data_IF_984361540751
#
_entry.id   IF_984361540751
#
_cell.length_a   1.000
_cell.length_b   1.000
_cell.length_c   1.000
_cell.angle_alpha   90.00
_cell.angle_beta   90.00
_cell.angle_gamma   90.00
#
_symmetry.space_group_name_H-M   'P 1'
#
loop_
_entity.id
_entity.type
_entity.pdbx_description
1 polymer ?
#
# COMPACT_ATOMS: atom_id res chain seq x y z
N UNK A 1 -0.85 9.14 15.95
CA UNK A 1 -0.61 7.91 15.60
C UNK A 1 -0.99 7.27 14.12
N UNK A 2 0.06 6.54 13.63
CA UNK A 2 -0.11 6.23 12.31
C UNK A 2 -1.54 4.76 12.43
N UNK A 3 -2.51 5.30 11.72
CA UNK A 3 -3.80 4.67 11.57
C UNK A 3 -4.25 4.06 10.07
N UNK A 4 -3.36 4.25 9.03
CA UNK A 4 -3.30 4.05 7.48
C UNK A 4 -2.54 3.48 6.78
N UNK A 5 -2.16 2.30 6.40
CA UNK A 5 -1.15 2.05 5.25
C UNK A 5 -1.79 2.28 3.72
N UNK A 6 -1.68 3.21 2.97
CA UNK A 6 -2.29 2.75 1.84
C UNK A 6 -1.42 1.63 0.52
N UNK A 7 -2.19 1.38 0.45
CA UNK A 7 -1.84 0.35 -1.09
C UNK A 7 -1.34 0.97 -2.52
N UNK A 8 -0.48 0.41 -2.83
CA UNK A 8 0.01 0.86 -4.62
C UNK A 8 -0.95 1.60 -5.32
N UNK A 9 -2.30 1.05 -5.40
CA UNK A 9 -3.40 1.49 -6.13
C UNK A 9 -3.76 2.86 -5.75
N UNK A 10 -4.16 2.87 -4.42
CA UNK A 10 -4.59 4.23 -3.39
C UNK A 10 -3.36 5.18 -3.93
N UNK A 11 -2.34 5.10 -3.74
CA UNK A 11 -1.21 6.07 -4.51
C UNK A 11 -1.44 6.62 -5.42
N UNK A 12 -1.62 5.85 -6.43
CA UNK A 12 -1.96 6.12 -7.96
C UNK A 12 -3.31 6.97 -8.13
N UNK A 13 -3.97 6.52 -7.65
CA UNK A 13 -5.33 7.05 -7.74
C UNK A 13 -5.54 8.51 -6.77
N UNK A 14 -4.54 9.19 -5.72
CA UNK A 14 -4.40 9.91 -4.98
C UNK A 14 -3.00 10.60 -5.86
N UNK A 15 -2.27 10.33 -6.21
CA UNK A 15 -1.65 11.18 -7.14
C UNK A 15 -1.88 11.30 -8.54
N UNK A 16 -2.66 10.59 -9.64
CA UNK A 16 -3.85 11.27 -10.60
C UNK A 16 -4.73 11.99 -10.15
N UNK A 17 -4.98 12.40 -8.75
CA UNK A 17 -6.17 13.10 -7.97
C UNK A 17 -7.67 12.60 -9.02
N UNK A 18 -7.84 11.39 -9.45
CA UNK A 18 -9.08 10.26 -9.81
C UNK A 18 -9.20 9.27 -8.96
N UNK A 19 -10.41 9.02 -8.48
CA UNK A 19 -11.16 10.15 -8.31
C UNK A 19 -11.10 11.11 -7.24
N UNK A 20 -11.36 12.34 -7.14
CA UNK A 20 -11.11 13.35 -6.62
C UNK A 20 -10.98 13.15 -5.00
N UNK A 21 -11.83 12.13 -4.65
CA UNK A 21 -12.21 12.12 -3.37
C UNK A 21 -10.92 11.31 -2.31
N UNK A 22 -10.09 10.25 -3.08
CA UNK A 22 -9.28 9.40 -2.64
C UNK A 22 -8.26 10.96 -2.20
N UNK A 23 -8.10 12.24 -2.76
CA UNK A 23 -7.50 13.16 -2.37
C UNK A 23 -7.59 13.94 -1.22
N UNK A 24 -8.87 13.66 -1.14
CA UNK A 24 -9.57 14.92 -0.16
C UNK A 24 -8.88 13.48 1.18
N UNK A 25 -9.78 12.72 0.96
CA UNK A 25 -9.65 11.27 2.26
C UNK A 25 -7.69 11.86 2.92
N UNK A 26 -6.68 11.40 1.77
CA UNK A 26 -5.38 11.77 1.73
C UNK A 26 -5.17 12.87 2.47
N UNK A 27 -5.65 14.05 2.26
CA UNK A 27 -5.47 15.42 2.53
C UNK A 27 -6.03 15.26 4.41
N UNK A 28 -7.20 15.05 4.10
CA UNK A 28 -7.83 14.71 5.78
C UNK A 28 -7.21 14.11 6.94
N UNK A 29 -6.66 13.04 5.91
CA UNK A 29 -5.77 11.85 7.25
C UNK A 29 -4.07 12.12 7.11
N UNK A 30 -3.62 13.13 5.97
CA UNK A 30 -2.58 13.16 5.91
C UNK A 30 -1.51 12.79 7.39
N UNK A 31 -1.37 13.24 8.42
CA UNK A 31 -1.11 13.10 10.02
C UNK A 31 -0.44 11.71 10.47
N UNK A 32 -1.51 10.84 9.65
CA UNK A 32 -2.19 9.52 10.29
C UNK A 32 -2.22 8.40 9.08
N UNK A 33 -1.52 8.99 7.72
CA UNK A 33 -1.44 7.79 7.04
C UNK A 33 0.00 7.87 6.24
N UNK A 34 0.79 6.04 6.15
CA UNK A 34 1.84 5.83 5.93
C UNK A 34 1.50 5.42 4.25
N UNK A 35 3.07 4.62 3.75
CA UNK A 35 3.07 3.31 2.85
C UNK A 35 4.11 2.97 3.07
N UNK A 36 4.31 1.48 2.72
CA UNK A 36 5.24 0.49 3.04
C UNK A 36 6.34 0.96 1.96
N UNK A 37 7.54 0.85 2.47
CA UNK A 37 8.43 1.10 1.19
C UNK A 37 8.70 0.10 -0.09
N UNK A 38 7.76 -0.99 0.06
CA UNK A 38 7.48 -2.11 -1.30
C UNK A 38 6.51 -1.13 -1.66
N UNK A 39 5.51 -0.23 -1.53
CA UNK A 39 4.98 0.31 -2.20
C UNK A 39 5.53 1.47 -3.05
N UNK A 40 6.40 1.80 -1.85
CA UNK A 40 7.02 2.74 -2.89
C UNK A 40 8.05 2.26 -4.27
N UNK A 41 8.92 1.00 -3.55
CA UNK A 41 9.47 0.43 -4.70
C UNK A 41 8.81 0.17 -6.21
N UNK A 42 7.44 -0.23 -5.69
CA UNK A 42 6.29 -0.53 -7.11
C UNK A 42 5.75 1.11 -7.64
N UNK A 43 5.92 2.19 -7.04
CA UNK A 43 5.37 3.42 -7.32
C UNK A 43 6.90 3.61 -8.81
N UNK A 44 8.24 3.61 -7.71
CA UNK A 44 9.33 3.58 -8.72
C UNK A 44 9.69 2.84 -9.87
N UNK A 45 9.02 1.66 -9.59
CA UNK A 45 9.59 0.60 -11.07
C UNK A 45 8.46 1.60 -12.16
N UNK A 46 7.21 1.70 -11.30
CA UNK A 46 6.20 2.41 -12.16
C UNK A 46 6.80 3.87 -13.19
N UNK A 47 7.56 4.37 -12.49
CA UNK A 47 8.08 5.85 -13.11
C UNK A 47 9.03 5.25 -13.89
N UNK A 48 10.20 4.41 -13.97
CA UNK A 48 11.19 3.83 -14.72
C UNK A 48 10.41 3.74 -15.67
N UNK A 49 9.34 2.97 -15.58
CA UNK A 49 9.00 2.03 -16.70
C UNK A 49 7.97 3.21 -17.37
N UNK A 50 7.58 4.24 -17.46
CA UNK A 50 7.10 5.82 -18.23
C UNK A 50 7.68 6.41 -19.64
N UNK A 51 6.93 6.29 -20.33
CA UNK A 51 7.56 7.09 -21.16
C UNK A 51 7.76 8.09 -21.33
N UNK A 52 7.30 8.83 -20.21
CA UNK A 52 8.22 10.25 -19.84
C UNK A 52 8.20 9.66 -18.55
N UNK A 53 9.94 9.30 -18.22
CA UNK A 53 10.27 8.93 -16.70
C UNK A 53 10.69 9.65 -15.65
N UNK A 54 11.26 11.05 -16.54
CA UNK A 54 11.21 12.34 -15.49
C UNK A 54 10.50 12.62 -14.90
N UNK A 55 9.23 12.94 -15.83
CA UNK A 55 7.94 13.58 -15.16
C UNK A 55 7.38 12.61 -13.66
N UNK A 56 7.35 11.19 -14.30
CA UNK A 56 6.50 10.17 -13.68
C UNK A 56 7.81 10.43 -12.36
N UNK A 57 8.77 9.93 -12.19
CA UNK A 57 9.84 10.43 -10.82
C UNK A 57 9.89 11.12 -10.28
N UNK A 58 9.43 12.82 -10.70
CA UNK A 58 9.34 14.19 -10.00
C UNK A 58 8.03 13.33 -9.37
N UNK A 59 6.84 13.22 -10.13
CA UNK A 59 5.47 13.16 -9.82
C UNK A 59 5.39 11.67 -8.08
N UNK A 60 6.20 10.85 -8.25
CA UNK A 60 6.77 9.72 -7.23
C UNK A 60 6.86 10.52 -6.28
N UNK A 61 8.48 11.61 -6.28
CA UNK A 61 8.94 12.25 -5.16
C UNK A 61 7.94 13.23 -4.41
N UNK A 62 7.29 13.53 -5.57
CA UNK A 62 6.61 15.11 -4.72
C UNK A 62 5.31 14.45 -3.87
N UNK A 63 5.07 13.31 -4.21
CA UNK A 63 3.67 12.63 -3.25
C UNK A 63 4.32 12.21 -1.74
N UNK A 64 5.22 11.31 -2.36
CA UNK A 64 6.10 10.54 -0.74
C UNK A 64 6.31 11.55 -0.25
N UNK A 65 7.56 13.01 -0.35
CA UNK A 65 7.82 14.01 0.72
C UNK A 65 7.33 14.62 1.85
N UNK A 66 5.68 13.88 2.22
CA UNK A 66 5.06 14.28 2.92
C UNK A 66 4.11 13.07 3.50
N UNK A 67 4.69 11.95 3.08
CA UNK A 67 4.34 10.52 3.75
C UNK A 67 5.39 9.78 4.67
N UNK A 68 5.04 9.04 5.50
CA UNK A 68 5.68 8.60 6.01
C UNK A 68 5.73 7.27 5.09
N UNK A 69 6.97 6.77 5.35
CA UNK A 69 7.78 5.33 4.70
C UNK A 69 7.90 4.77 5.54
N UNK A 70 7.16 3.36 5.56
CA UNK A 70 7.95 2.27 6.74
C UNK A 70 8.47 1.55 6.21
N UNK A 71 9.65 1.36 6.90
CA UNK A 71 10.55 0.42 6.83
C UNK A 71 10.26 -1.15 6.77
N UNK A 72 9.80 -2.00 5.86
CA UNK A 72 9.57 -3.77 5.81
C UNK A 72 10.74 -3.99 6.70
N UNK A 73 10.50 -4.33 7.94
CA UNK A 73 11.60 -5.10 9.32
C UNK A 73 10.93 -6.18 8.70
N UNK A 74 11.82 -7.34 10.41
CA UNK A 74 11.43 -8.72 10.30
C UNK A 74 10.11 -9.30 10.37
N UNK A 75 9.29 -8.27 11.57
CA UNK A 75 8.10 -8.60 11.89
C UNK A 75 7.41 -8.23 10.72
N UNK A 76 7.38 -7.78 9.51
CA UNK A 76 6.22 -7.57 8.47
C UNK A 76 6.95 -8.72 7.64
N UNK A 77 8.31 -9.07 7.44
CA UNK A 77 8.56 -10.29 6.82
C UNK A 77 7.77 -11.75 7.41
N UNK A 78 7.79 -11.61 8.51
CA UNK A 78 7.20 -12.94 9.71
C UNK A 78 5.92 -12.85 9.63
N UNK A 79 5.15 -11.50 9.19
CA UNK A 79 3.67 -12.02 8.74
C UNK A 79 3.19 -12.60 7.75
N UNK A 80 4.50 -11.45 6.39
CA UNK A 80 3.72 -12.12 4.94
C UNK A 80 4.48 -13.33 4.87
N UNK A 81 4.85 -14.17 5.68
CA UNK A 81 4.98 -15.21 5.48
C UNK A 81 4.32 -16.57 6.05
N UNK A 82 3.59 -16.32 7.02
CA UNK A 82 2.67 -16.58 7.80
C UNK A 82 1.55 -16.93 6.91
N UNK A 83 1.22 -15.45 5.99
CA UNK A 83 0.15 -15.02 5.19
C UNK A 83 0.04 -16.22 4.04
N UNK A 84 1.53 -15.62 3.31
CA UNK A 84 1.63 -16.85 2.60
C UNK A 84 1.24 -17.98 2.69
N UNK A 85 2.02 -18.66 3.30
CA UNK A 85 1.75 -19.97 3.54
C UNK A 85 0.47 -20.46 3.74
N UNK A 86 0.02 -19.70 4.25
CA UNK A 86 -2.08 -19.73 4.71
C UNK A 86 -2.95 -19.77 3.67
N UNK A 87 -2.51 -18.80 2.44
CA UNK A 87 -3.27 -18.68 1.63
C UNK A 87 -3.08 -20.01 0.65
N UNK A 88 -1.47 -20.13 0.34
CA UNK A 88 -1.10 -21.19 -0.43
C UNK A 88 -1.80 -22.06 -0.38
N UNK A 89 -2.00 -22.98 1.01
CA UNK A 89 -2.26 -24.05 1.41
C UNK A 89 -4.15 -23.81 1.27
N UNK A 90 -4.59 -22.52 1.09
CA UNK A 90 -5.77 -23.15 0.46
C UNK A 90 -6.26 -23.03 -0.76
N UNK A 91 -5.53 -22.71 -1.57
CA UNK A 91 -6.19 -22.58 -2.96
C UNK A 91 -6.21 -20.99 -3.27
N UNK A 92 -5.82 -20.56 -2.48
CA UNK A 92 -6.46 -18.54 -2.38
C UNK A 92 -5.05 -17.41 -2.55
N UNK A 93 -3.79 -17.78 -3.30
CA UNK A 93 -2.78 -17.09 -3.29
C UNK A 93 -3.34 -15.55 -3.53
N UNK A 94 -2.48 -14.60 -3.08
CA UNK A 94 -2.81 -13.02 -3.26
C UNK A 94 -1.44 -13.01 -4.43
N UNK A 95 -1.12 -11.58 -4.63
CA UNK A 95 0.15 -10.70 -5.25
C UNK A 95 0.84 -11.17 -4.29
N UNK A 96 2.69 -11.17 -4.69
CA UNK A 96 3.51 -11.08 -4.20
C UNK A 96 3.62 -10.25 -3.23
N UNK A 97 3.90 -8.84 -3.66
CA UNK A 97 3.57 -8.00 -3.22
C UNK A 97 2.36 -7.27 -2.47
N UNK A 98 1.55 -7.78 -2.76
CA UNK A 98 0.73 -7.50 -1.97
C UNK A 98 0.01 -8.24 -0.49
N UNK A 99 0.80 -9.53 -0.66
CA UNK A 99 1.56 -10.31 0.43
C UNK A 99 2.02 -9.88 1.46
N UNK A 100 3.24 -8.91 0.38
CA UNK A 100 4.19 -8.25 1.62
C UNK A 100 3.28 -6.94 2.11
N UNK A 101 2.74 -6.44 1.56
CA UNK A 101 1.60 -5.32 1.99
C UNK A 101 0.95 -5.49 3.30
N UNK A 102 0.08 -6.58 3.04
CA UNK A 102 -0.99 -6.77 3.99
C UNK A 102 0.31 -7.35 5.32
N UNK A 103 1.43 -8.04 4.90
CA UNK A 103 1.96 -8.49 6.32
C UNK A 103 2.45 -7.45 6.89
N UNK A 104 3.23 -6.17 6.66
CA UNK A 104 3.95 -5.39 7.02
C UNK A 104 1.87 -4.19 7.76
N UNK A 105 1.20 -4.11 7.17
CA UNK A 105 0.10 -3.57 7.47
C UNK A 105 -0.20 -3.96 9.14
N UNK A 106 -0.20 -5.39 8.62
CA UNK A 106 -0.93 -6.53 9.64
C UNK A 106 0.17 -6.07 11.46
N UNK A 107 1.28 -6.28 10.63
CA UNK A 107 2.44 -6.24 11.89
C UNK A 107 2.88 -4.94 12.75
N UNK A 108 2.37 -3.74 12.11
CA UNK A 108 2.16 -2.63 12.90
C UNK A 108 0.57 -2.79 13.50
N UNK A 109 -0.13 -3.48 12.93
CA UNK A 109 -1.97 -3.54 13.89
C UNK A 109 -2.28 -1.95 12.87
N UNK A 110 -1.93 -1.61 11.65
CA UNK A 110 -2.30 -0.84 10.89
C UNK A 110 -3.64 -0.99 9.59
N UNK A 111 -4.33 -0.17 9.59
CA UNK A 111 -5.21 -0.27 8.65
C UNK A 111 -5.23 -0.13 6.92
N UNK A 112 -5.17 -1.48 6.07
CA UNK A 112 -5.03 -1.46 4.65
C UNK A 112 -5.84 -0.40 4.24
N UNK A 113 -5.50 0.61 3.39
CA UNK A 113 -6.76 0.95 2.23
C UNK A 113 -6.21 0.41 0.80
N UNK A 114 -7.08 0.03 0.77
CA UNK A 114 -6.65 -0.64 -0.63
C UNK A 114 -8.27 -0.53 -1.40
N UNK A 115 -8.34 -0.28 -2.88
CA UNK A 115 -9.04 -0.86 -3.82
C UNK A 115 -9.20 -2.47 -3.88
N UNK A 116 -8.83 -3.25 -3.59
CA UNK A 116 -8.11 -4.76 -3.94
C UNK A 116 -9.24 -5.44 -3.06
N UNK A 117 -10.04 -4.90 -2.05
CA UNK A 117 -10.51 -5.57 -0.68
C UNK A 117 -10.98 -6.85 -1.05
N UNK A 118 -11.52 -7.49 -2.50
CA UNK A 118 -11.61 -8.78 -2.61
C UNK A 118 -10.68 -10.02 -2.53
N UNK A 119 -9.44 -9.39 -2.89
CA UNK A 119 -7.95 -10.19 -2.65
C UNK A 119 -7.80 -10.17 -0.92
N UNK A 120 -7.56 -8.54 -0.57
CA UNK A 120 -7.42 -8.52 1.10
C UNK A 120 -7.71 -9.28 1.95
N UNK A 121 -9.14 -9.43 1.37
CA UNK A 121 -9.80 -10.11 2.47
C UNK A 121 -9.88 -11.50 2.93
N UNK A 122 -9.35 -12.33 2.46
CA UNK A 122 -8.42 -13.73 2.00
C UNK A 122 -7.53 -13.09 3.57
N UNK A 123 -6.57 -12.79 4.12
CA UNK A 123 -5.73 -12.26 4.75
C UNK A 123 -6.77 -11.93 6.17
N UNK A 124 -6.71 -12.93 7.17
CA UNK A 124 -7.21 -13.45 8.28
C UNK A 124 -7.07 -12.22 9.33
N UNK A 125 -7.44 -11.48 10.03
CA UNK A 125 -6.86 -10.08 10.83
C UNK A 125 -6.74 -8.97 10.27
N UNK A 126 -6.53 -9.04 9.07
CA UNK A 126 -5.88 -7.66 8.20
C UNK A 126 -7.28 -6.56 8.19
N UNK A 127 -7.34 -5.74 8.67
CA UNK A 127 -8.09 -4.23 8.80
C UNK A 127 -8.05 -3.79 7.53
N UNK A 128 -9.38 -3.49 6.84
CA UNK A 128 -8.75 -2.54 5.66
C UNK A 128 -10.18 -1.65 5.42
N UNK A 129 -10.06 -0.53 4.68
CA UNK A 129 -10.44 0.60 4.12
C UNK A 129 -10.99 1.14 2.92
N UNK A 130 -11.59 1.47 2.18
CA UNK A 130 -12.04 1.64 0.89
C UNK A 130 -12.17 3.55 0.59
N UNK A 131 -11.35 3.96 -0.11
CA UNK A 131 -11.76 5.03 -0.22
C UNK A 131 -11.84 5.58 -2.07
N UNK A 132 -12.22 4.47 -2.79
CA UNK A 132 -12.79 4.68 -4.12
C UNK A 132 -14.42 4.30 -3.99
#
# INVERSE_FOLDING_TARGET
>A
MITYMLDTNICIYAMNNKPQKVRKKLIQHQKNVCISNITLAELLYGAEKSANRDKAWYAVNAFTENLLILDYDVMAATYTAKIRATLERKGMPIGSYDTMIAGHALSQNIILVTNNQKEFNRVNGLQLDNWI
#
